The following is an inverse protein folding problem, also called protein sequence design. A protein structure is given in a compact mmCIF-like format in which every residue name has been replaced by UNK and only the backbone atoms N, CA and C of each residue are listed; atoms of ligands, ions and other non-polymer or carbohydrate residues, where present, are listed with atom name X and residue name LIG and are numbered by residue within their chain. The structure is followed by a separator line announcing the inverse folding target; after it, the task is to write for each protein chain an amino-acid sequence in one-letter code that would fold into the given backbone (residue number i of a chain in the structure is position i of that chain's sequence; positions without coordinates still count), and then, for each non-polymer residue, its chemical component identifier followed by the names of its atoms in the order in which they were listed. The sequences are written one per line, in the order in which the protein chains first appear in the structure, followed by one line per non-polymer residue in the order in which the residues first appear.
data_IF_209576205726
#
_entry.id   IF_209576205726
#
_cell.length_a   1.000
_cell.length_b   1.000
_cell.length_c   1.000
_cell.angle_alpha   90.00
_cell.angle_beta   90.00
_cell.angle_gamma   90.00
#
_symmetry.space_group_name_H-M   'P 1'
#
loop_
_entity.id
_entity.type
_entity.pdbx_description
1 polymer ?
#
# COMPACT_ATOMS: atom_id res chain seq x y z
N UNK A 1 -17.08 -5.13 -21.64
CA UNK A 1 -16.02 -4.08 -21.97
C UNK A 1 -14.84 -4.44 -23.51
N UNK A 2 -14.66 -3.01 -24.19
CA UNK A 2 -14.34 -3.27 -25.46
C UNK A 2 -12.72 -3.89 -24.93
N UNK A 3 -12.42 -4.72 -25.84
CA UNK A 3 -11.45 -6.56 -25.91
C UNK A 3 -10.17 -5.93 -24.53
N UNK A 4 -9.56 -5.11 -24.56
CA UNK A 4 -8.65 -4.50 -23.66
C UNK A 4 -8.93 -3.48 -22.51
N UNK A 5 -10.07 -3.16 -22.19
CA UNK A 5 -9.86 -2.53 -21.11
C UNK A 5 -9.83 -3.33 -19.64
N UNK A 6 -10.17 -4.06 -19.72
CA UNK A 6 -10.08 -4.87 -18.54
C UNK A 6 -8.59 -5.36 -18.32
N UNK A 7 -7.86 -5.79 -19.36
CA UNK A 7 -6.49 -5.97 -18.92
C UNK A 7 -5.51 -4.76 -18.55
N UNK A 8 -6.03 -3.60 -19.17
CA UNK A 8 -4.97 -2.17 -18.90
C UNK A 8 -5.38 -1.79 -17.76
N UNK A 9 -6.72 -2.39 -16.96
CA UNK A 9 -7.01 -1.84 -15.69
C UNK A 9 -6.08 -3.00 -14.39
N UNK A 10 -6.17 -3.88 -15.12
CA UNK A 10 -5.71 -4.93 -14.12
C UNK A 10 -4.40 -4.40 -14.34
N UNK A 11 -3.18 -4.23 -15.29
CA UNK A 11 -2.23 -3.43 -15.06
C UNK A 11 -2.17 -2.49 -13.87
N UNK A 12 -2.68 -1.26 -14.47
CA UNK A 12 -2.77 0.11 -13.52
C UNK A 12 -3.00 -0.75 -12.21
N UNK A 13 -4.07 -1.70 -11.70
CA UNK A 13 -4.33 -2.25 -10.29
C UNK A 13 -3.24 -2.84 -9.68
N UNK A 14 -2.57 -3.22 -10.89
CA UNK A 14 -0.75 -4.03 -9.74
C UNK A 14 -0.21 -2.82 -9.75
N UNK A 15 0.12 -2.42 -10.94
CA UNK A 15 1.48 -1.07 -10.69
C UNK A 15 0.66 -0.42 -8.91
N UNK A 16 -0.70 0.08 -8.75
CA UNK A 16 -1.23 0.80 -7.15
C UNK A 16 -0.63 -0.45 -6.32
N UNK A 17 -0.57 -1.78 -6.55
CA UNK A 17 -0.27 -2.81 -5.17
C UNK A 17 0.58 -2.65 -5.44
N UNK A 18 1.74 -3.01 -6.15
CA UNK A 18 3.34 -2.90 -5.95
C UNK A 18 3.76 -1.33 -5.24
N UNK A 19 3.01 -0.41 -5.51
CA UNK A 19 3.41 1.21 -4.93
C UNK A 19 3.24 0.71 -3.15
N UNK A 20 1.72 0.36 -2.57
CA UNK A 20 1.56 0.03 -1.41
C UNK A 20 2.78 -0.38 -0.83
N UNK A 21 2.91 -1.81 -0.96
CA UNK A 21 4.06 -2.68 -0.62
C UNK A 21 5.60 -2.03 -0.87
N UNK A 22 5.64 -1.45 -1.30
CA UNK A 22 6.94 -0.48 -1.28
C UNK A 22 6.71 0.54 -0.37
N UNK A 23 6.07 1.04 0.41
CA UNK A 23 5.80 2.58 0.88
C UNK A 23 5.41 1.36 2.33
N UNK A 24 5.03 0.66 2.50
CA UNK A 24 4.74 -0.35 4.02
C UNK A 24 6.42 -0.99 4.08
N UNK A 25 7.04 -1.23 3.44
CA UNK A 25 8.55 -1.64 3.53
C UNK A 25 9.19 -0.51 4.17
N UNK A 26 8.84 1.37 3.42
CA UNK A 26 9.57 2.03 4.44
C UNK A 26 8.93 2.30 4.77
N UNK A 27 7.73 2.48 5.67
CA UNK A 27 7.45 2.53 7.20
C UNK A 27 7.76 1.70 7.59
N UNK A 28 8.04 0.31 7.84
CA UNK A 28 8.65 -0.23 8.89
C UNK A 28 10.01 -0.15 8.76
N UNK A 29 10.83 0.03 7.45
CA UNK A 29 12.13 1.06 7.92
C UNK A 29 12.47 1.60 8.52
N UNK A 30 11.63 3.08 8.69
CA UNK A 30 11.75 3.72 9.21
C UNK A 30 11.15 4.06 10.77
N UNK A 31 10.18 2.74 11.49
CA UNK A 31 10.25 2.30 12.51
C UNK A 31 11.62 2.02 13.45
N UNK A 32 11.85 1.00 12.34
CA UNK A 32 12.61 0.69 13.03
C UNK A 32 14.27 1.40 13.43
N UNK A 33 14.26 2.53 12.68
CA UNK A 33 15.68 3.36 12.58
C UNK A 33 14.99 4.15 13.84
N UNK A 34 14.24 4.82 14.13
CA UNK A 34 13.75 5.72 14.84
C UNK A 34 13.17 5.11 16.85
N UNK A 35 12.65 3.94 16.51
CA UNK A 35 12.00 3.34 17.76
C UNK A 35 12.32 4.49 18.96
N UNK A 36 13.81 4.40 19.33
CA UNK A 36 14.01 4.07 20.67
C UNK A 36 14.45 5.55 20.73
N UNK A 37 14.53 6.55 19.74
CA UNK A 37 14.23 8.18 20.15
C UNK A 37 12.99 9.05 19.87
N UNK A 38 12.30 8.58 19.16
CA UNK A 38 11.09 9.08 19.08
C UNK A 38 9.57 8.34 18.70
N UNK A 39 9.30 8.09 20.12
CA UNK A 39 8.02 6.99 20.63
C UNK A 39 6.86 7.16 19.62
N UNK A 40 6.57 8.89 19.62
CA UNK A 40 5.35 9.45 19.04
C UNK A 40 5.18 9.26 17.95
N UNK A 41 6.26 9.39 17.10
CA UNK A 41 6.44 9.06 15.44
C UNK A 41 6.32 8.21 15.23
N UNK A 42 7.20 7.14 15.62
CA UNK A 42 6.79 5.37 15.58
C UNK A 42 5.78 5.01 15.32
N UNK A 43 4.43 5.49 16.54
CA UNK A 43 3.53 5.16 16.28
C UNK A 43 2.19 5.91 15.13
N UNK A 44 3.00 7.54 14.24
CA UNK A 44 2.18 7.92 13.78
C UNK A 44 2.49 7.34 12.18
N UNK A 45 3.97 6.70 12.05
CA UNK A 45 4.46 5.65 11.24
C UNK A 45 4.19 4.01 10.78
N UNK A 46 3.83 3.78 11.52
CA UNK A 46 2.87 2.76 12.13
C UNK A 46 1.68 2.48 11.32
N UNK A 47 0.80 3.83 12.30
CA UNK A 47 -0.51 4.20 11.81
C UNK A 47 -0.89 4.42 10.16
N UNK A 48 0.57 5.16 9.38
CA UNK A 48 0.52 5.40 8.10
C UNK A 48 0.79 3.79 7.14
N UNK A 49 1.05 2.94 7.43
CA UNK A 49 1.98 2.01 7.28
C UNK A 49 -0.04 0.76 6.96
N UNK A 50 -0.19 0.88 8.18
CA UNK A 50 -1.57 0.66 8.21
C UNK A 50 -2.24 1.12 7.24
N UNK A 51 -2.72 2.48 7.22
CA UNK A 51 -3.83 3.10 6.26
C UNK A 51 -3.23 2.19 4.78
N UNK A 52 -2.07 2.30 4.84
CA UNK A 52 -1.66 1.52 3.27
C UNK A 52 -2.06 0.19 2.97
N UNK A 53 -2.00 -0.40 3.79
CA UNK A 53 -2.27 -1.97 3.55
C UNK A 53 -3.73 -2.09 3.57
N UNK A 54 -4.73 -1.02 4.34
CA UNK A 54 -6.52 -1.02 3.94
C UNK A 54 -6.53 -0.64 2.57
N UNK A 55 -5.81 0.30 2.44
CA UNK A 55 -5.98 1.02 0.82
C UNK A 55 -5.44 0.39 0.15
N UNK A 56 -4.50 -0.98 0.09
CA UNK A 56 -3.65 -1.50 -0.82
C UNK A 56 -5.41 -2.95 -0.95
N UNK A 57 -5.97 -3.37 -0.36
CA UNK A 57 -6.88 -4.59 0.37
C UNK A 57 -8.20 -3.68 -0.60
N UNK A 58 -8.13 -2.60 -0.51
CA UNK A 58 -9.36 -1.79 -1.03
C UNK A 58 -9.12 -1.63 -2.55
N UNK A 59 -7.95 -1.44 -3.32
CA UNK A 59 -7.56 -1.90 -4.37
C UNK A 59 -7.57 -3.02 -4.70
N UNK A 60 -7.52 -4.15 -4.07
CA UNK A 60 -6.77 -5.70 -4.57
C UNK A 60 -8.64 -5.83 -4.87
N UNK A 61 -9.28 -5.60 -3.87
CA UNK A 61 -10.85 -5.55 -3.87
C UNK A 61 -11.91 -4.93 -4.97
N UNK A 62 -11.35 -4.38 -5.44
CA UNK A 62 -11.85 -4.21 -6.70
C UNK A 62 -11.32 -4.85 -8.07
N UNK A 63 -9.83 -4.94 -8.17
CA UNK A 63 -9.56 -6.04 -9.07
C UNK A 63 -10.02 -6.96 -9.00
N UNK A 64 -10.38 -7.84 -7.66
CA UNK A 64 -10.86 -9.29 -7.84
C UNK A 64 -12.37 -8.94 -7.90
N UNK A 65 -12.51 -7.82 -8.60
CA UNK A 65 -14.23 -7.90 -9.30
C UNK A 65 -13.96 -7.84 -11.05
N UNK A 66 -12.73 -7.39 -11.18
CA UNK A 66 -12.45 -6.77 -12.68
C UNK A 66 -12.61 -8.29 -13.11
#
# INVERSE_FOLDING_TARGET
MAGNTRGKLKEEFEGIHKNFDWIIVHCQRSVVMIKHHKPTLTVAIQELGKACDNLDKLAQNIYGKL
#
